data_IF_632975038615
#
_entry.id   IF_632975038615
#
_cell.length_a   1.000
_cell.length_b   1.000
_cell.length_c   1.000
_cell.angle_alpha   90.00
_cell.angle_beta   90.00
_cell.angle_gamma   90.00
#
_symmetry.space_group_name_H-M   'P 1'
#
loop_
_entity.id
_entity.type
_entity.pdbx_description
1 polymer ?
#
# COMPACT_ATOMS: atom_id res chain seq x y z
N UNK A 1 9.92 -3.90 2.98
CA UNK A 1 8.90 -3.41 2.10
C UNK A 1 9.00 -4.66 0.60
N UNK A 2 10.24 -4.57 0.12
CA UNK A 2 10.92 -5.33 -1.12
C UNK A 2 9.93 -6.59 -1.18
N UNK A 3 10.01 -7.47 0.06
CA UNK A 3 9.30 -9.06 -0.14
C UNK A 3 7.73 -8.72 0.19
N UNK A 4 7.66 -7.82 1.15
CA UNK A 4 5.74 -7.41 0.90
C UNK A 4 4.61 -6.60 -0.40
N UNK A 5 6.06 -5.69 -1.01
CA UNK A 5 5.69 -5.71 -2.60
C UNK A 5 4.98 -6.89 -3.43
N UNK A 6 6.40 -8.16 -3.51
CA UNK A 6 5.96 -9.06 -4.24
C UNK A 6 4.87 -10.13 -3.71
N UNK A 7 4.56 -9.93 -2.65
CA UNK A 7 3.67 -11.03 -2.09
C UNK A 7 1.86 -10.30 -2.03
N UNK A 8 2.41 -8.91 -2.35
CA UNK A 8 0.96 -7.81 -1.89
C UNK A 8 0.31 -7.07 -2.88
N UNK A 9 0.93 -6.50 -3.43
CA UNK A 9 1.11 -5.34 -4.53
C UNK A 9 0.14 -5.88 -5.96
N UNK A 10 -0.92 -4.88 -5.69
CA UNK A 10 -2.12 -5.48 -6.90
C UNK A 10 -2.49 -7.02 -6.05
N UNK A 11 -2.85 -7.24 -5.31
CA UNK A 11 -4.22 -7.99 -4.85
C UNK A 11 -5.33 -7.73 -4.06
N UNK A 12 -5.38 -6.24 -3.47
CA UNK A 12 -6.38 -5.44 -3.43
C UNK A 12 -7.13 -5.07 -4.38
N UNK A 13 -6.32 -4.87 -5.87
CA UNK A 13 -6.60 -3.96 -6.49
C UNK A 13 -7.45 -5.03 -7.39
N UNK A 14 -7.00 -6.22 -7.63
CA UNK A 14 -7.40 -7.55 -8.51
C UNK A 14 -8.45 -7.95 -7.98
N UNK A 15 -8.71 -8.29 -6.73
CA UNK A 15 -9.81 -8.81 -5.51
C UNK A 15 -10.86 -8.05 -5.32
N UNK A 16 -10.40 -6.82 -5.61
CA UNK A 16 -11.89 -5.80 -5.86
C UNK A 16 -12.32 -5.33 -6.86
N UNK A 17 -11.71 -5.42 -8.17
CA UNK A 17 -12.28 -5.60 -9.35
C UNK A 17 -12.89 -6.79 -9.64
N UNK A 18 -12.34 -8.26 -9.29
CA UNK A 18 -13.10 -9.07 -9.84
C UNK A 18 -14.36 -9.70 -8.64
N UNK A 19 -14.63 -8.99 -7.51
CA UNK A 19 -15.64 -9.05 -6.76
C UNK A 19 -16.38 -8.11 -7.09
N UNK A 20 -16.15 -7.09 -7.65
CA UNK A 20 -17.41 -5.69 -8.10
C UNK A 20 -18.00 -6.26 -9.08
N UNK A 21 -17.28 -7.05 -10.16
CA UNK A 21 -18.11 -7.21 -11.44
C UNK A 21 -18.96 -8.96 -10.96
N UNK A 22 -18.63 -9.78 -10.05
CA UNK A 22 -19.28 -10.74 -9.53
C UNK A 22 -20.98 -10.26 -8.50
N UNK A 23 -20.60 -9.05 -8.00
CA UNK A 23 -21.25 -8.50 -6.67
C UNK A 23 -22.15 -7.58 -8.11
N UNK A 24 -22.05 -7.29 -9.06
CA UNK A 24 -22.53 -6.60 -10.00
C UNK A 24 -23.22 -7.29 -11.05
N UNK A 25 -23.56 -8.95 -11.02
CA UNK A 25 -24.43 -10.12 -11.19
C UNK A 25 -24.54 -10.55 -10.39
N UNK A 26 -24.83 -10.71 -9.30
CA UNK A 26 -25.40 -11.36 -8.06
C UNK A 26 -24.56 -12.68 -7.79
N UNK A 27 -23.60 -12.78 -8.03
CA UNK A 27 -23.07 -14.58 -8.48
C UNK A 27 -22.16 -14.63 -7.03
N UNK A 28 -22.69 -14.73 -5.96
CA UNK A 28 -22.26 -14.71 -4.84
C UNK A 28 -21.73 -15.82 -4.37
N UNK A 29 -21.84 -17.20 -5.55
CA UNK A 29 -20.94 -18.46 -5.23
C UNK A 29 -19.60 -18.17 -5.67
N UNK A 30 -19.57 -17.31 -6.74
CA UNK A 30 -17.97 -16.99 -7.73
C UNK A 30 -17.32 -16.30 -6.27
N UNK A 31 -17.70 -15.61 -6.13
CA UNK A 31 -16.74 -14.20 -5.15
C UNK A 31 -16.40 -15.29 -4.19
N UNK A 32 -17.28 -16.07 -3.56
CA UNK A 32 -17.14 -17.39 -2.17
C UNK A 32 -16.02 -18.19 -3.01
N UNK A 33 -15.98 -18.86 -3.76
CA UNK A 33 -15.28 -19.82 -4.52
C UNK A 33 -14.02 -18.38 -4.55
N UNK A 34 -13.94 -17.81 -5.48
CA UNK A 34 -12.56 -17.29 -5.59
C UNK A 34 -11.86 -16.54 -4.35
N UNK A 35 -12.42 -16.12 -3.82
CA UNK A 35 -11.88 -15.77 -2.25
C UNK A 35 -11.16 -17.00 -1.39
N UNK A 36 -11.85 -18.28 -1.61
CA UNK A 36 -10.64 -19.41 -0.94
C UNK A 36 -9.48 -20.07 -1.89
N UNK A 37 -9.92 -19.50 -3.20
CA UNK A 37 -9.10 -20.14 -4.33
C UNK A 37 -7.70 -19.19 -3.96
N UNK A 38 -8.02 -18.23 -4.19
CA UNK A 38 -6.89 -17.30 -3.62
C UNK A 38 -6.05 -17.21 -2.59
N UNK A 39 -7.15 -17.01 -1.41
CA UNK A 39 -6.31 -17.48 0.09
C UNK A 39 -5.24 -19.20 0.40
N UNK A 40 -5.86 -19.46 -0.65
CA UNK A 40 -5.39 -20.91 -0.53
C UNK A 40 -3.73 -20.71 -1.14
N UNK A 41 -3.95 -20.19 -2.55
CA UNK A 41 -2.61 -19.98 -3.29
C UNK A 41 -1.94 -18.76 -2.50
N UNK A 42 -2.33 -17.90 -2.05
CA UNK A 42 -1.07 -16.79 -1.50
C UNK A 42 -1.07 -16.86 -0.30
N UNK A 43 -1.34 -18.04 0.79
CA UNK A 43 -1.28 -18.45 1.35
C UNK A 43 0.20 -19.16 1.39
N UNK A 44 0.42 -19.81 0.30
CA UNK A 44 1.19 -20.93 0.23
C UNK A 44 2.39 -19.91 -0.24
N UNK A 45 2.18 -19.45 -1.27
CA UNK A 45 3.21 -18.34 -1.81
C UNK A 45 4.03 -17.63 -0.73
N UNK A 46 3.42 -17.38 -0.02
CA UNK A 46 3.66 -16.19 1.10
C UNK A 46 4.77 -16.75 2.56
N UNK A 47 3.90 -18.25 2.40
CA UNK A 47 4.77 -19.14 3.57
C UNK A 47 5.64 -19.65 2.91
N UNK A 48 6.03 -19.66 1.20
CA UNK A 48 7.71 -20.32 1.00
C UNK A 48 8.50 -18.44 0.69
N UNK A 49 7.31 -17.57 0.19
CA UNK A 49 8.38 -16.44 0.69
C UNK A 49 8.94 -15.97 1.86
N UNK A 50 8.30 -16.37 2.90
CA UNK A 50 8.63 -16.27 4.33
C UNK A 50 9.82 -17.35 4.72
N UNK A 51 9.80 -19.02 4.30
CA UNK A 51 10.41 -19.53 5.17
C UNK A 51 11.78 -19.11 3.91
N UNK A 52 12.17 -18.46 2.88
CA UNK A 52 13.27 -18.59 2.28
C UNK A 52 13.64 -17.09 3.26
N UNK A 53 13.02 -16.24 3.27
CA UNK A 53 13.20 -14.69 3.66
C UNK A 53 13.75 -14.90 5.32
N UNK A 54 13.31 -15.83 6.02
CA UNK A 54 13.87 -16.25 7.13
C UNK A 54 14.71 -16.81 7.13
N UNK A 55 15.20 -18.07 6.25
CA UNK A 55 16.83 -18.48 6.23
C UNK A 55 17.42 -17.42 5.28
N UNK A 56 17.14 -16.64 4.80
CA UNK A 56 18.09 -15.75 4.34
C UNK A 56 18.27 -14.57 5.01
N UNK A 57 18.09 -14.82 6.34
CA UNK A 57 17.46 -13.20 6.62
C UNK A 57 19.30 -13.00 7.74
N UNK A 58 20.11 -13.67 7.86
CA UNK A 58 21.58 -13.73 8.03
C UNK A 58 21.92 -13.28 7.27
N UNK A 59 22.12 -13.96 5.83
CA UNK A 59 22.65 -13.20 4.79
C UNK A 59 22.31 -11.63 4.03
N UNK A 60 21.01 -11.24 4.51
CA UNK A 60 20.86 -9.98 4.02
C UNK A 60 21.03 -8.99 5.26
N UNK A 61 21.13 -9.18 6.63
CA UNK A 61 21.95 -8.52 7.75
C UNK A 61 23.23 -8.10 7.59
N UNK A 62 24.07 -9.06 7.36
CA UNK A 62 25.45 -8.94 6.94
C UNK A 62 26.20 -8.55 5.83
N UNK A 63 25.53 -8.87 4.47
CA UNK A 63 26.17 -8.78 3.16
C UNK A 63 25.40 -7.62 2.76
N UNK A 64 23.90 -7.78 3.07
CA UNK A 64 23.21 -6.43 1.89
C UNK A 64 23.53 -5.35 2.95
N UNK A 65 22.82 -5.39 4.75
CA UNK A 65 22.32 -4.05 4.99
C UNK A 65 23.43 -3.90 6.33
N UNK A 66 24.64 -4.83 5.85
CA UNK A 66 25.77 -4.28 6.91
C UNK A 66 25.68 -4.05 8.40
N UNK A 67 24.41 -4.53 8.84
CA UNK A 67 24.10 -4.18 10.14
C UNK A 67 23.45 -5.31 10.47
N UNK A 68 24.23 -6.27 11.52
CA UNK A 68 23.72 -8.05 11.84
C UNK A 68 22.30 -7.87 12.78
N UNK A 69 21.98 -6.42 13.37
CA UNK A 69 21.11 -6.10 14.41
C UNK A 69 19.25 -6.19 14.11
N UNK A 70 19.39 -6.10 12.73
CA UNK A 70 18.26 -5.92 11.81
C UNK A 70 17.77 -7.72 11.87
N UNK A 71 18.58 -8.82 11.74
CA UNK A 71 18.41 -9.95 11.58
C UNK A 71 17.03 -10.57 12.02
N UNK A 72 17.14 -9.87 13.59
CA UNK A 72 15.92 -10.64 14.57
C UNK A 72 14.92 -9.76 13.75
N UNK A 73 14.84 -8.57 13.09
CA UNK A 73 13.62 -7.50 13.45
C UNK A 73 12.68 -8.35 11.85
N UNK A 74 13.88 -9.09 10.63
CA UNK A 74 13.53 -9.47 9.79
C UNK A 74 13.03 -10.87 10.35
N UNK A 75 13.33 -12.02 10.83
CA UNK A 75 12.70 -12.99 11.63
C UNK A 75 11.27 -12.33 11.93
N UNK A 76 11.16 -11.37 12.69
CA UNK A 76 9.70 -11.13 13.37
C UNK A 76 8.96 -10.62 12.15
N UNK A 77 9.33 -10.11 10.94
CA UNK A 77 8.55 -9.56 10.46
C UNK A 77 7.76 -10.85 9.38
N UNK A 78 8.67 -11.56 9.24
CA UNK A 78 8.01 -12.92 8.40
C UNK A 78 6.63 -13.45 8.46
N UNK A 79 6.38 -13.64 9.63
CA UNK A 79 4.90 -13.87 10.30
C UNK A 79 4.08 -12.68 9.56
N UNK A 80 4.20 -11.50 9.73
CA UNK A 80 3.43 -10.00 9.90
C UNK A 80 3.46 -10.63 7.96
N UNK A 81 4.19 -11.13 7.36
CA UNK A 81 3.96 -10.83 6.14
C UNK A 81 2.72 -11.58 5.42
N UNK A 82 2.63 -12.97 5.94
CA UNK A 82 1.44 -13.91 5.82
C UNK A 82 0.16 -13.05 6.32
N UNK A 83 -0.04 -12.25 7.82
CA UNK A 83 -0.82 -11.82 8.14
C UNK A 83 -1.61 -10.64 7.00
N UNK A 84 -0.74 -9.74 6.79
CA UNK A 84 -0.72 -8.55 5.63
C UNK A 84 -1.38 -9.28 4.47
N UNK A 85 -0.91 -10.20 3.86
CA UNK A 85 -1.24 -10.48 2.44
C UNK A 85 -2.63 -11.06 2.31
N UNK A 86 -3.17 -12.02 3.52
CA UNK A 86 -4.26 -12.54 3.86
C UNK A 86 -5.81 -11.58 4.08
N UNK A 87 -5.03 -10.08 4.97
CA UNK A 87 -5.63 -8.99 5.49
C UNK A 87 -5.82 -8.67 3.69
N UNK A 88 -5.08 -8.28 3.14
CA UNK A 88 -5.16 -7.69 1.77
C UNK A 88 -6.32 -8.09 0.77
N UNK A 89 -6.82 -9.68 0.82
CA UNK A 89 -7.02 -10.22 0.14
C UNK A 89 -8.79 -9.95 0.45
N UNK A 90 -9.18 -9.88 2.12
CA UNK A 90 -10.36 -9.46 2.72
C UNK A 90 -10.68 -8.36 2.55
N UNK A 91 -9.32 -7.31 2.23
CA UNK A 91 -9.97 -5.65 2.28
C UNK A 91 -10.43 -5.57 0.69
N UNK A 92 -9.46 -6.34 -0.21
CA UNK A 92 -9.97 -6.35 -2.09
C UNK A 92 -11.86 -6.69 -1.06
N UNK A 93 -11.89 -7.86 -0.66
CA UNK A 93 -13.36 -8.33 -0.89
C UNK A 93 -14.49 -7.32 -0.29
N UNK A 94 -13.85 -6.22 1.05
CA UNK A 94 -15.10 -5.43 1.31
C UNK A 94 -14.74 -3.84 0.30
N UNK A 95 -13.75 -3.92 -0.88
CA UNK A 95 -13.58 -2.72 -1.31
C UNK A 95 -14.36 -3.22 -2.78
N UNK A 96 -14.63 -4.20 -2.98
CA UNK A 96 -15.66 -5.47 -3.78
C UNK A 96 -17.13 -5.41 -3.86
N UNK A 97 -17.45 -5.27 -2.75
CA UNK A 97 -18.45 -5.42 -2.35
C UNK A 97 -19.03 -3.84 -1.63
N UNK A 98 -18.08 -2.76 -2.56
CA UNK A 98 -18.57 -0.94 -2.05
C UNK A 98 -18.90 -1.19 -0.06
N UNK A 99 -18.51 -1.78 0.42
CA UNK A 99 -18.63 -2.15 2.23
C UNK A 99 -16.90 -1.26 2.89
N UNK A 100 -16.96 0.02 2.01
CA UNK A 100 -15.13 0.63 2.47
C UNK A 100 -14.98 0.63 3.99
N UNK A 101 -16.20 1.06 4.45
CA UNK A 101 -15.88 1.50 6.03
C UNK A 101 -15.47 0.39 6.69
N UNK A 102 -15.53 -0.68 6.30
CA UNK A 102 -15.54 -1.96 7.41
C UNK A 102 -13.73 -2.21 7.34
N UNK A 103 -13.54 -2.24 6.16
CA UNK A 103 -11.83 -2.13 6.40
C UNK A 103 -10.94 -1.24 7.24
N UNK A 104 -11.68 0.24 6.64
CA UNK A 104 -11.05 1.52 6.82
C UNK A 104 -10.73 1.87 8.57
N UNK A 105 -12.32 1.00 9.67
CA UNK A 105 -12.08 0.90 10.71
C UNK A 105 -11.62 0.59 11.31
N UNK A 106 -11.26 -1.13 10.57
CA UNK A 106 -10.12 -1.57 11.07
C UNK A 106 -8.80 -1.58 11.15
N UNK A 107 -8.39 -0.55 9.66
CA UNK A 107 -6.81 -0.20 10.05
C UNK A 107 -7.05 1.02 11.11
N UNK A 108 -7.50 1.87 11.97
CA UNK A 108 -7.62 2.67 12.56
C UNK A 108 -7.76 1.91 13.84
N UNK A 109 -8.41 0.74 13.93
CA UNK A 109 -7.91 -0.11 15.17
C UNK A 109 -7.03 -0.84 15.23
N UNK A 110 -6.33 -1.06 14.03
CA UNK A 110 -4.83 -1.96 13.95
C UNK A 110 -3.94 -0.51 14.24
N UNK A 111 -3.95 0.39 13.56
CA UNK A 111 -2.77 1.48 14.23
C UNK A 111 -2.85 1.85 15.09
N UNK A 112 -4.03 2.25 15.79
CA UNK A 112 -4.16 2.50 17.02
C UNK A 112 -3.59 1.22 18.06
N UNK A 113 -4.23 0.04 18.11
CA UNK A 113 -3.38 -0.86 19.18
C UNK A 113 -1.97 -1.14 18.55
N UNK A 114 -1.41 -1.15 17.48
CA UNK A 114 -0.01 -1.24 17.25
C UNK A 114 0.94 -0.34 18.31
N UNK A 115 0.60 0.95 18.51
CA UNK A 115 1.17 2.25 18.68
C UNK A 115 0.95 1.76 20.48
N UNK A 116 -0.13 1.23 20.53
CA UNK A 116 -0.47 1.11 22.45
C UNK A 116 0.47 -0.22 22.88
N UNK A 117 0.73 -1.78 21.66
CA UNK A 117 1.28 -2.83 22.07
C UNK A 117 2.25 -2.08 22.34
N UNK A 118 3.11 -1.45 21.29
CA UNK A 118 4.58 -1.03 21.09
C UNK A 118 5.01 -0.04 22.65
N UNK A 119 4.09 0.58 23.16
CA UNK A 119 4.23 1.25 24.60
C UNK A 119 4.25 0.18 25.48
N UNK A 120 3.46 -0.85 26.07
CA UNK A 120 3.51 -1.39 26.39
C UNK A 120 4.93 -2.67 26.08
N UNK A 121 5.33 -2.54 25.37
CA UNK A 121 6.37 -3.97 25.17
C UNK A 121 7.78 -3.10 25.54
N UNK A 122 8.13 -1.54 25.14
CA UNK A 122 8.89 -1.03 25.40
C UNK A 122 8.71 -0.26 27.45
N UNK A 123 8.02 -1.05 27.87
CA UNK A 123 7.82 -0.68 29.50
C UNK A 123 8.15 -1.72 29.91
N UNK A 124 7.39 -3.00 29.31
CA UNK A 124 7.85 -4.42 30.07
C UNK A 124 9.35 -4.86 30.01
N UNK A 125 10.21 -4.54 28.31
CA UNK A 125 10.71 -5.20 27.78
C UNK A 125 11.99 -4.21 28.27
N UNK A 126 11.97 -2.81 28.47
CA UNK A 126 12.73 -1.73 29.40
C UNK A 126 13.86 -1.31 28.60
N UNK A 127 13.11 -1.57 27.15
CA UNK A 127 13.69 -1.55 25.91
C UNK A 127 15.25 -0.35 25.45
N UNK A 128 16.67 -0.91 25.89
CA UNK A 128 17.33 0.62 25.84
C UNK A 128 18.26 0.73 24.86
N UNK A 129 18.22 -0.86 24.14
CA UNK A 129 18.93 -0.72 22.69
C UNK A 129 18.39 -0.33 21.28
N UNK A 130 19.00 0.34 20.96
CA UNK A 130 18.06 0.43 19.08
C UNK A 130 17.74 -0.91 18.51
N UNK A 131 18.56 -1.57 18.90
CA UNK A 131 18.35 -3.23 18.20
C UNK A 131 16.72 -3.68 18.76
N UNK A 132 16.63 -3.52 20.00
CA UNK A 132 15.40 -4.06 21.05
C UNK A 132 14.18 -3.21 20.26
N UNK A 133 14.48 -2.19 20.38
CA UNK A 133 13.48 -0.67 20.33
C UNK A 133 12.63 -0.82 18.66
N UNK A 134 13.67 -1.41 17.58
CA UNK A 134 13.13 -2.04 16.58
C UNK A 134 12.71 -2.82 15.92
N UNK A 135 13.41 -4.33 16.92
CA UNK A 135 12.59 -5.91 17.08
C UNK A 135 11.28 -5.25 17.73
N UNK A 136 11.15 -4.84 19.09
CA UNK A 136 9.48 -4.63 19.15
C UNK A 136 9.16 -3.68 18.60
N UNK A 137 9.26 -2.72 17.83
CA UNK A 137 8.25 -2.17 16.89
C UNK A 137 8.06 -3.44 15.67
N UNK A 138 8.92 -4.01 14.79
CA UNK A 138 8.03 -5.04 14.02
C UNK A 138 7.35 -6.10 14.84
N UNK A 139 7.65 -6.72 16.18
CA UNK A 139 6.55 -7.43 17.00
C UNK A 139 5.20 -6.94 17.28
N UNK A 140 5.22 -5.58 17.78
CA UNK A 140 3.91 -4.74 17.49
C UNK A 140 2.99 -4.88 16.04
N UNK A 141 3.91 -4.48 15.48
CA UNK A 141 3.47 -4.87 13.87
C UNK A 141 2.49 -6.02 13.63
N UNK A 142 3.29 -7.08 13.80
CA UNK A 142 2.86 -8.48 13.63
C UNK A 142 1.68 -8.60 14.51
N UNK A 143 1.47 -8.26 15.65
CA UNK A 143 0.21 -8.27 16.63
C UNK A 143 -0.61 -7.31 16.16
N UNK A 144 -0.39 -6.28 15.82
CA UNK A 144 -1.63 -5.60 14.85
C UNK A 144 -2.09 -6.23 13.53
N UNK A 145 -1.16 -6.72 13.13
CA UNK A 145 -1.62 -7.30 11.34
C UNK A 145 -2.62 -8.58 11.83
N UNK A 146 -2.14 -9.60 12.95
CA UNK A 146 -2.68 -10.51 13.23
C UNK A 146 -4.05 -9.96 14.02
N UNK A 147 -4.26 -9.00 14.48
CA UNK A 147 -5.57 -8.40 15.00
C UNK A 147 -6.38 -8.35 13.85
N UNK A 148 -5.76 -7.15 12.84
CA UNK A 148 -6.45 -6.96 11.46
C UNK A 148 -7.17 -7.96 10.79
N UNK A 149 -6.37 -9.31 10.93
CA UNK A 149 -7.04 -10.37 10.44
C UNK A 149 -8.08 -10.91 10.71
N UNK A 150 -8.01 -11.35 11.55
CA UNK A 150 -9.21 -12.10 12.68
C UNK A 150 -10.12 -11.07 12.74
N UNK A 151 -10.45 -9.76 12.74
CA UNK A 151 -11.12 -8.39 12.63
C UNK A 151 -11.75 -8.92 11.01
N UNK A 152 -11.10 -8.49 10.29
CA UNK A 152 -11.30 -8.60 9.14
C UNK A 152 -12.24 -10.45 8.45
N UNK A 153 -11.54 -11.38 8.75
CA UNK A 153 -12.20 -12.69 8.96
C UNK A 153 -13.49 -12.89 10.00
N UNK A 154 -13.52 -12.39 10.72
CA UNK A 154 -14.98 -12.50 12.10
C UNK A 154 -16.29 -12.02 10.68
N UNK A 155 -15.77 -10.45 10.59
CA UNK A 155 -16.54 -9.36 9.78
C UNK A 155 -17.40 -10.37 7.96
N UNK A 156 -16.21 -10.97 7.51
CA UNK A 156 -16.24 -11.72 6.24
C UNK A 156 -16.87 -12.77 6.51
N UNK A 157 -17.14 -13.66 7.50
CA UNK A 157 -18.03 -14.69 7.63
C UNK A 157 -19.21 -14.69 8.13
N UNK A 158 -19.10 -13.00 9.02
CA UNK A 158 -20.62 -12.50 9.31
C UNK A 158 -21.62 -11.71 7.59
N UNK A 159 -20.81 -11.17 6.80
CA UNK A 159 -21.32 -10.60 6.21
C UNK A 159 -21.52 -11.95 4.81
N UNK A 160 -20.84 -12.74 4.54
CA UNK A 160 -21.15 -13.94 3.79
C UNK A 160 -22.35 -14.79 4.14
N UNK A 161 -22.50 -15.14 5.69
CA UNK A 161 -24.04 -15.28 5.97
C UNK A 161 -25.01 -14.83 5.51
N UNK A 162 -24.80 -13.45 5.18
CA UNK A 162 -26.13 -12.75 4.67
C UNK A 162 -26.51 -12.55 3.54
N UNK A 163 -25.71 -13.56 2.70
CA UNK A 163 -25.55 -13.50 0.98
C UNK A 163 -26.62 -14.53 0.90
N UNK A 164 -27.73 -14.08 -0.08
CA UNK A 164 -27.98 -15.34 -0.47
C UNK A 164 -27.95 -17.01 -1.27
N UNK A 165 -28.30 -17.95 -0.76
CA UNK A 165 -27.40 -19.31 -1.77
C UNK A 165 -28.11 -18.80 -3.13
N UNK A 166 -27.33 -19.00 -3.98
CA UNK A 166 -27.35 -18.93 -5.24
C UNK A 166 -27.14 -20.02 -6.19
N UNK A 167 -28.25 -20.50 -6.89
CA UNK A 167 -27.44 -21.88 -8.18
C UNK A 167 -27.00 -21.53 -8.91
N UNK A 168 -26.10 -20.52 -9.09
CA UNK A 168 -25.53 -20.41 -10.44
C UNK A 168 -24.58 -21.40 -10.65
N UNK A 169 -23.92 -21.75 -11.79
CA UNK A 169 -22.95 -22.66 -12.00
C UNK A 169 -21.63 -21.68 -11.69
N UNK A 170 -20.87 -22.57 -10.89
CA UNK A 170 -19.49 -22.23 -10.04
C UNK A 170 -18.62 -22.43 -11.20
N UNK A 171 -18.24 -21.59 -11.22
CA UNK A 171 -16.82 -21.60 -12.54
C UNK A 171 -15.33 -22.30 -12.09
N UNK A 172 -14.96 -23.16 -12.93
CA UNK A 172 -13.39 -23.82 -12.62
C UNK A 172 -12.48 -22.98 -11.19
N UNK A 173 -11.88 -23.68 -10.57
CA UNK A 173 -10.92 -23.01 -9.61
C UNK A 173 -9.63 -22.89 -10.34
N UNK A 174 -9.21 -23.37 -11.37
CA UNK A 174 -8.29 -22.63 -11.99
C UNK A 174 -8.74 -21.18 -13.04
N UNK A 175 -10.10 -21.53 -13.48
CA UNK A 175 -9.98 -20.03 -14.18
C UNK A 175 -9.98 -18.77 -13.16
N UNK A 176 -10.60 -19.00 -12.15
CA UNK A 176 -10.91 -18.04 -11.00
C UNK A 176 -9.73 -17.54 -11.17
N UNK A 177 -8.98 -18.24 -10.29
CA UNK A 177 -7.12 -18.67 -9.99
C UNK A 177 -6.86 -17.56 -11.26
N UNK A 178 -6.98 -17.62 -12.35
CA UNK A 178 -6.47 -17.01 -13.39
C UNK A 178 -6.59 -15.72 -13.61
N UNK A 179 -7.78 -15.73 -13.58
CA UNK A 179 -8.35 -14.11 -13.63
C UNK A 179 -8.04 -13.43 -12.54
N UNK A 180 -7.76 -13.63 -11.74
CA UNK A 180 -7.09 -12.74 -10.75
C UNK A 180 -5.53 -12.74 -10.54
N UNK A 181 -4.95 -13.86 -11.37
CA UNK A 181 -3.51 -13.38 -11.76
C UNK A 181 -2.83 -12.66 -12.79
N UNK A 182 -3.86 -12.80 -13.96
CA UNK A 182 -3.37 -12.09 -14.93
C UNK A 182 -3.54 -10.78 -14.76
N UNK A 183 -4.60 -10.45 -13.39
CA UNK A 183 -4.73 -8.76 -13.17
C UNK A 183 -3.36 -8.30 -11.99
N UNK A 184 -3.07 -9.09 -11.17
CA UNK A 184 -2.44 -8.98 -10.17
C UNK A 184 -1.10 -9.25 -10.28
N UNK A 185 -0.61 -10.24 -11.01
CA UNK A 185 0.56 -10.25 -11.36
C UNK A 185 1.57 -9.13 -12.25
N UNK A 186 0.57 -8.32 -13.24
CA UNK A 186 1.73 -7.33 -13.87
C UNK A 186 1.72 -5.88 -12.64
N UNK A 187 0.93 -6.29 -11.28
CA UNK A 187 0.74 -4.92 -10.38
C UNK A 187 1.78 -5.22 -9.65
N UNK A 188 2.35 -6.71 -9.42
CA UNK A 188 2.89 -7.13 -8.09
C UNK A 188 4.18 -7.07 -8.82
N UNK A 189 4.58 -6.82 -10.28
CA UNK A 189 5.77 -6.75 -10.87
C UNK A 189 6.47 -5.29 -10.83
N UNK A 190 5.15 -4.08 -10.83
CA UNK A 190 5.16 -2.98 -11.03
C UNK A 190 5.87 -2.38 -9.19
N UNK A 191 5.14 -2.89 -8.16
CA UNK A 191 5.45 -2.72 -7.23
C UNK A 191 6.77 -3.20 -6.58
N UNK A 192 7.09 -4.57 -7.31
CA UNK A 192 8.54 -4.59 -7.22
C UNK A 192 9.48 -3.94 -7.57
N UNK A 193 9.20 -3.57 -8.77
CA UNK A 193 10.31 -2.36 -9.44
C UNK A 193 10.33 -1.67 -8.95
N UNK A 194 9.48 -0.97 -8.52
CA UNK A 194 9.33 0.92 -8.13
C UNK A 194 10.01 -0.12 -6.28
N UNK A 195 10.17 -0.84 -6.23
CA UNK A 195 10.73 -0.85 -4.49
C UNK A 195 12.38 -1.59 -4.76
N UNK A 196 12.95 -1.91 -6.05
CA UNK A 196 13.95 -1.93 -6.33
C UNK A 196 14.72 -0.54 -6.97
N UNK A 197 13.86 0.35 -7.04
CA UNK A 197 14.51 1.88 -7.55
C UNK A 197 14.17 2.48 -6.18
N UNK A 198 13.08 2.66 -5.24
CA UNK A 198 13.54 3.27 -3.98
C UNK A 198 15.01 3.11 -2.99
N UNK A 199 14.73 1.02 -3.35
CA UNK A 199 16.21 0.46 -2.50
C UNK A 199 17.55 1.34 -3.27
N UNK A 200 17.49 1.47 -4.69
CA UNK A 200 18.79 1.80 -5.65
C UNK A 200 19.01 3.48 -5.01
N UNK A 201 17.53 4.18 -5.26
CA UNK A 201 18.05 5.70 -5.02
C UNK A 201 18.82 6.12 -3.46
N UNK A 202 18.06 5.20 -2.29
CA UNK A 202 18.49 5.42 -0.97
C UNK A 202 19.96 4.99 -0.77
N UNK A 203 20.50 4.41 -1.88
CA UNK A 203 21.98 4.42 -1.94
C UNK A 203 22.69 4.85 -1.98
N UNK A 204 22.05 5.24 -3.99
CA UNK A 204 22.86 5.90 -4.58
C UNK A 204 22.99 7.22 -4.14
N UNK A 205 21.90 8.65 -3.62
CA UNK A 205 21.42 9.63 -3.25
C UNK A 205 22.45 10.01 -2.78
N UNK A 206 22.88 9.35 -1.50
CA UNK A 206 24.02 9.80 -0.05
C UNK A 206 25.36 9.52 -0.89
N UNK A 207 25.92 8.39 -1.69
CA UNK A 207 26.89 8.81 -2.57
C UNK A 207 27.03 9.92 -3.55
N UNK A 208 25.96 10.16 -3.99
CA UNK A 208 26.34 11.55 -4.61
C UNK A 208 26.52 12.79 -3.72
N UNK A 209 25.99 13.15 -2.89
CA UNK A 209 25.80 13.93 -2.26
C UNK A 209 27.90 14.10 -1.69
N UNK A 210 27.80 13.13 -1.09
CA UNK A 210 29.44 12.86 -0.21
C UNK A 210 30.53 13.03 -1.59
N UNK A 211 30.26 12.62 -3.13
CA UNK A 211 30.80 13.22 -4.01
C UNK A 211 30.76 14.58 -4.18
N UNK A 212 29.48 15.19 -4.15
CA UNK A 212 29.52 16.64 -4.48
C UNK A 212 30.17 17.67 -2.88
N UNK A 213 31.04 17.08 -1.78
CA UNK A 213 31.75 17.58 -1.41
C UNK A 213 30.69 17.88 -0.24
N UNK A 214 30.14 17.14 0.34
CA UNK A 214 29.33 16.89 1.54
C UNK A 214 29.42 15.99 2.30
N UNK A 215 29.41 16.29 3.94
CA UNK A 215 29.97 14.81 5.06
C UNK A 215 28.93 13.91 5.07
N UNK A 216 29.42 12.74 5.53
CA UNK A 216 28.14 11.88 5.56
C UNK A 216 26.96 12.25 6.61
N UNK A 217 26.76 12.50 7.33
CA UNK A 217 26.36 13.46 8.26
C UNK A 217 25.51 14.42 8.08
N UNK A 218 25.90 15.92 7.12
CA UNK A 218 25.41 16.19 6.29
C UNK A 218 24.43 15.66 5.27
N UNK A 219 24.76 14.88 4.24
CA UNK A 219 24.11 14.33 3.55
C UNK A 219 23.12 13.44 4.05
N UNK A 220 23.29 13.10 5.05
CA UNK A 220 21.64 12.22 5.93
C UNK A 220 20.52 12.96 6.08
N UNK A 221 21.06 13.77 7.16
CA UNK A 221 20.48 15.75 7.20
C UNK A 221 19.80 16.27 6.21
N UNK A 222 20.09 15.89 4.97
CA UNK A 222 19.81 17.18 4.03
C UNK A 222 18.61 15.82 2.76
N UNK A 223 18.65 14.53 2.83
CA UNK A 223 17.89 13.57 2.70
C UNK A 223 16.71 13.67 3.21
N UNK A 224 16.96 13.94 5.06
CA UNK A 224 15.87 13.44 6.29
C UNK A 224 14.82 15.06 5.93
N UNK A 225 15.57 15.97 6.00
CA UNK A 225 14.74 17.56 5.44
C UNK A 225 13.74 16.89 4.41
N UNK A 226 14.16 17.15 3.16
CA UNK A 226 13.89 16.53 1.92
C UNK A 226 12.58 15.58 2.24
N UNK A 227 12.92 14.07 2.11
CA UNK A 227 12.47 13.18 1.68
C UNK A 227 11.02 13.02 3.15
N UNK A 228 12.25 13.04 4.38
CA UNK A 228 11.03 12.56 5.82
C UNK A 228 10.55 13.29 5.86
N UNK A 229 10.54 14.98 5.71
CA UNK A 229 9.83 16.30 6.65
C UNK A 229 9.53 16.90 5.31
N UNK A 230 10.29 17.35 4.52
CA UNK A 230 9.10 18.01 3.79
C UNK A 230 8.11 17.64 2.27
N UNK A 231 8.60 16.21 1.74
CA UNK A 231 7.71 15.63 1.25
C UNK A 231 6.40 15.14 1.84
N UNK A 232 6.64 14.29 3.38
CA UNK A 232 5.29 14.37 4.06
C UNK A 232 4.89 15.21 4.52
N UNK A 233 4.94 16.35 4.96
CA UNK A 233 4.14 17.94 4.72
C UNK A 233 3.56 18.11 3.34
N UNK A 234 4.08 18.13 1.82
CA UNK A 234 3.61 18.41 1.17
C UNK A 234 2.48 17.38 0.18
N UNK A 235 2.98 15.97 0.45
CA UNK A 235 1.94 14.36 -0.03
C UNK A 235 1.13 14.27 1.09
N UNK A 236 1.00 15.05 2.00
CA UNK A 236 -0.36 14.93 3.37
C UNK A 236 -1.74 14.89 2.57
N UNK A 237 -2.02 15.93 1.42
CA UNK A 237 -3.32 15.31 1.20
C UNK A 237 -3.39 14.60 0.33
N UNK A 238 -2.12 14.01 -0.09
CA UNK A 238 -2.77 12.24 -1.12
C UNK A 238 -3.40 11.28 -0.27
N UNK A 239 -3.73 11.47 1.03
CA UNK A 239 -4.52 10.34 1.97
C UNK A 239 -5.94 10.12 0.88
N UNK A 240 -6.13 12.29 1.42
CA UNK A 240 -8.04 12.13 -0.07
C UNK A 240 -7.77 11.41 -1.08
N UNK A 241 -6.82 11.72 -2.23
CA UNK A 241 -6.81 11.23 -3.24
C UNK A 241 -6.57 10.04 -3.42
N UNK A 242 -5.44 9.02 -2.62
CA UNK A 242 -6.00 7.51 -2.27
C UNK A 242 -6.89 6.88 -2.28
N UNK A 243 -7.88 7.57 -0.76
CA UNK A 243 -9.19 7.54 -0.89
C UNK A 243 -10.42 7.52 -2.04
N UNK A 244 -10.25 8.17 -2.53
CA UNK A 244 -11.24 8.37 -4.05
C UNK A 244 -10.71 6.79 -4.78
N UNK A 245 -9.24 7.21 -5.06
CA UNK A 245 -9.02 6.11 -5.89
C UNK A 245 -9.27 4.68 -5.52
N UNK A 246 -9.55 4.23 -4.17
CA UNK A 246 -9.46 3.00 -3.61
C UNK A 246 -11.44 2.39 -3.92
N UNK A 247 -12.18 3.65 -3.92
CA UNK A 247 -13.59 4.03 -4.44
C UNK A 247 -13.60 3.54 -5.71
N UNK A 248 -12.83 4.30 -6.22
CA UNK A 248 -13.12 4.18 -7.90
C UNK A 248 -13.02 2.84 -8.57
N UNK A 249 -12.08 2.12 -8.19
CA UNK A 249 -11.80 0.65 -8.68
C UNK A 249 -12.81 -0.23 -8.82
N UNK A 250 -13.11 -0.55 -7.64
CA UNK A 250 -14.54 -1.10 -7.86
C UNK A 250 -15.96 -0.55 -8.56
N UNK A 251 -15.82 0.53 -8.77
CA UNK A 251 -17.04 1.35 -8.98
C UNK A 251 -16.83 1.60 -10.61
N UNK A 252 -15.58 1.87 -11.10
CA UNK A 252 -15.85 1.66 -12.34
C UNK A 252 -15.34 0.32 -13.39
N UNK A 253 -14.90 -0.20 -12.00
CA UNK A 253 -15.47 -2.08 -12.59
C UNK A 253 -16.75 -2.80 -12.96
N UNK A 254 -17.52 -2.02 -12.16
CA UNK A 254 -18.83 -2.54 -11.83
C UNK A 254 -19.94 -2.02 -12.81
N UNK A 255 -19.54 -0.03 -13.55
CA UNK A 255 -20.11 0.78 -13.94
C UNK A 255 -20.14 0.23 -15.82
N UNK A 256 -18.70 -0.40 -15.74
CA UNK A 256 -18.10 -0.70 -16.92
C UNK A 256 -19.32 -2.05 -17.68
N UNK A 257 -19.15 -2.96 -16.35
CA UNK A 257 -19.60 -4.88 -16.77
C UNK A 257 -21.18 -4.57 -16.89
N UNK A 258 -21.78 -3.52 -16.42
CA UNK A 258 -23.59 -2.95 -17.01
C UNK A 258 -23.42 -2.24 -18.41
N UNK A 259 -22.13 -1.93 -19.10
CA UNK A 259 -22.10 -1.60 -20.12
C UNK A 259 -22.48 -0.08 -20.17
N UNK A 260 -22.49 1.05 -19.14
CA UNK A 260 -22.45 2.37 -19.02
C UNK A 260 -21.46 3.40 -19.07
N UNK A 261 -20.92 2.93 -20.49
CA UNK A 261 -19.15 4.07 -20.84
C UNK A 261 -19.52 5.66 -20.61
N UNK A 262 -20.75 6.29 -20.39
CA UNK A 262 -21.09 7.29 -20.41
C UNK A 262 -20.60 8.37 -19.05
N UNK A 263 -21.54 7.32 -18.00
CA UNK A 263 -21.28 7.26 -16.53
C UNK A 263 -19.65 7.03 -15.91
N UNK A 264 -19.11 5.92 -16.65
CA UNK A 264 -17.92 5.70 -16.20
C UNK A 264 -16.75 7.07 -16.95
N UNK A 265 -16.76 7.91 -18.15
CA UNK A 265 -16.38 9.13 -18.27
C UNK A 265 -16.18 9.93 -17.69
N UNK A 266 -18.15 9.95 -17.10
CA UNK A 266 -18.27 11.58 -16.60
C UNK A 266 -17.46 11.06 -14.66
N UNK A 267 -17.53 10.31 -14.05
CA UNK A 267 -16.59 9.58 -12.91
C UNK A 267 -15.06 9.48 -13.11
N UNK A 268 -14.49 9.77 -14.24
CA UNK A 268 -13.42 9.87 -14.53
C UNK A 268 -12.76 11.08 -14.77
N UNK A 269 -13.73 11.95 -15.24
CA UNK A 269 -13.21 13.76 -15.63
C UNK A 269 -13.68 13.90 -14.10
N UNK A 270 -14.34 13.85 -13.48
CA UNK A 270 -14.93 14.33 -12.10
C UNK A 270 -13.40 13.95 -11.01
N UNK A 271 -13.14 12.96 -10.86
CA UNK A 271 -11.95 12.55 -10.08
C UNK A 271 -10.88 12.94 -10.45
N UNK A 272 -10.60 13.10 -11.41
CA UNK A 272 -9.58 14.00 -12.00
C UNK A 272 -9.15 15.41 -11.72
N UNK A 273 -10.33 15.77 -12.10
CA UNK A 273 -10.41 17.33 -11.46
C UNK A 273 -10.61 17.59 -10.16
N UNK A 274 -10.91 16.64 -9.35
CA UNK A 274 -10.43 16.99 -8.02
C UNK A 274 -9.63 16.33 -7.66
N UNK A 275 -8.47 15.32 -8.41
CA UNK A 275 -7.13 15.37 -7.80
C UNK A 275 -6.76 16.99 -7.64
N UNK A 276 -6.17 17.20 -9.15
CA UNK A 276 -5.76 18.32 -9.75
C UNK A 276 -5.89 19.57 -9.07
N UNK A 277 -7.55 19.91 -8.61
CA UNK A 277 -8.13 20.82 -7.71
C UNK A 277 -6.87 20.91 -6.51
N UNK A 278 -7.07 19.31 -5.52
CA UNK A 278 -6.54 18.98 -4.31
C UNK A 278 -4.84 19.57 -4.55
N UNK A 279 -4.44 19.06 -5.83
CA UNK A 279 -2.70 19.41 -5.82
C UNK A 279 -2.88 21.29 -5.95
N UNK A 280 -3.38 22.28 -6.71
CA UNK A 280 -3.47 23.34 -6.99
C UNK A 280 -3.55 23.70 -5.65
N UNK A 281 -4.53 23.54 -4.74
CA UNK A 281 -4.62 23.98 -3.15
C UNK A 281 -3.43 24.10 -2.34
N UNK A 282 -2.56 22.11 -2.02
CA UNK A 282 -1.45 22.44 -1.81
C UNK A 282 -0.15 22.78 -2.36
N UNK A 283 -0.26 23.35 -3.44
CA UNK A 283 0.93 24.37 -4.52
C UNK A 283 0.38 25.50 -3.57
N UNK A 284 -0.51 26.55 -3.67
CA UNK A 284 -0.39 27.35 -3.12
C UNK A 284 -0.18 27.68 -1.90
N UNK A 285 -0.87 26.66 -0.95
CA UNK A 285 -0.60 26.87 0.52
C UNK A 285 1.43 26.01 0.78
N UNK A 286 2.22 25.81 -0.02
CA UNK A 286 3.06 25.29 0.32
C UNK A 286 3.95 26.83 -0.41
N UNK A 287 3.61 27.27 -1.07
CA UNK A 287 4.02 28.35 -1.81
C UNK A 287 4.34 29.97 -0.85
N UNK A 288 3.13 29.38 -0.32
CA UNK A 288 2.67 31.06 0.79
C UNK A 288 2.64 31.36 1.60
N UNK A 289 3.08 29.82 2.41
CA UNK A 289 3.39 29.47 4.24
C UNK A 289 4.20 28.49 4.14
N UNK A 290 5.16 28.42 3.12
CA UNK A 290 6.39 27.02 3.69
C UNK A 290 7.12 26.79 4.78
N UNK A 291 7.23 28.27 5.72
CA UNK A 291 8.02 28.40 6.82
C UNK A 291 7.20 28.18 7.80
N UNK A 292 6.02 28.43 7.95
CA UNK A 292 5.12 28.20 8.73
C UNK A 292 4.88 26.78 9.08
N UNK A 293 4.48 26.23 7.97
CA UNK A 293 4.51 24.39 7.76
C UNK A 293 5.22 23.53 8.52
N UNK A 294 6.47 24.09 8.18
CA UNK A 294 8.13 23.62 8.85
C UNK A 294 8.04 23.72 10.06
N UNK A 295 7.79 24.56 10.73
CA UNK A 295 7.32 24.95 12.07
C UNK A 295 6.25 24.47 12.74
N UNK A 296 5.25 23.96 12.34
CA UNK A 296 3.67 23.66 12.25
C UNK A 296 4.16 22.38 12.86
N UNK A 297 5.04 21.13 11.86
CA UNK A 297 4.83 19.91 11.39
C UNK A 297 5.70 19.27 12.39
N UNK A 298 7.08 20.10 12.20
CA UNK A 298 8.24 19.48 13.29
C UNK A 298 9.19 20.35 14.06
N UNK A 299 8.02 21.78 14.28
CA UNK A 299 9.09 22.68 15.11
C UNK A 299 10.64 23.16 14.27
N UNK A 300 10.61 23.34 12.92
CA UNK A 300 11.67 23.75 12.09
C UNK A 300 11.30 25.02 11.24
N UNK A 301 12.12 25.94 11.22
CA UNK A 301 12.13 26.80 10.25
C UNK A 301 13.13 27.10 8.78
N UNK A 302 13.63 25.71 8.91
CA UNK A 302 14.73 25.46 7.97
C UNK A 302 14.19 24.76 6.91
N UNK A 303 13.27 24.38 6.59
CA UNK A 303 12.22 23.69 5.67
C UNK A 303 11.84 24.43 4.54
N UNK A 304 11.03 25.22 4.88
CA UNK A 304 10.78 25.95 3.95
C UNK A 304 11.00 26.44 2.16
N UNK A 305 11.94 26.46 2.18
CA UNK A 305 12.44 25.45 0.52
C UNK A 305 12.45 24.38 -0.17
N UNK A 306 12.51 23.60 0.65
CA UNK A 306 12.43 22.14 0.48
C UNK A 306 10.63 22.39 0.28
N UNK A 307 9.92 22.67 1.30
CA UNK A 307 8.79 22.69 1.05
C UNK A 307 8.21 23.41 -0.38
N UNK A 308 8.54 24.63 -0.64
CA UNK A 308 8.20 25.49 -1.55
C UNK A 308 8.61 25.06 -3.17
N UNK A 309 9.44 24.26 -3.49
CA UNK A 309 10.13 23.61 -4.33
C UNK A 309 9.03 22.21 -4.70
N UNK A 310 9.08 21.63 -3.68
CA UNK A 310 8.38 20.27 -3.70
C UNK A 310 6.91 20.81 -4.05
N UNK A 311 6.26 21.38 -3.59
CA UNK A 311 4.81 21.52 -3.45
C UNK A 311 4.60 21.81 -5.19
N UNK A 312 5.07 22.44 -6.24
CA UNK A 312 5.08 23.16 -7.15
C UNK A 312 4.42 21.57 -8.08
N UNK A 313 5.60 20.33 -7.67
CA UNK A 313 4.88 19.01 -8.57
C UNK A 313 3.83 18.65 -8.22
N UNK A 314 3.33 19.00 -6.99
CA UNK A 314 1.81 18.07 -6.57
C UNK A 314 0.53 18.25 -7.63
N UNK A 315 0.25 19.37 -8.06
CA UNK A 315 -0.84 19.01 -8.91
C UNK A 315 -0.65 17.46 -10.37
N UNK A 316 0.93 17.37 -10.21
CA UNK A 316 0.98 16.71 -11.43
C UNK A 316 1.18 15.22 -11.04
N UNK A 317 1.67 15.30 -9.41
CA UNK A 317 1.95 13.82 -8.56
C UNK A 317 0.55 13.24 -7.73
N UNK A 318 -0.56 14.24 -7.58
CA UNK A 318 -1.92 13.56 -7.53
C UNK A 318 -3.06 13.31 -8.22
N UNK A 319 -2.94 13.77 -9.60
CA UNK A 319 -2.70 13.36 -11.00
C UNK A 319 -2.54 12.06 -11.76
N UNK A 320 -1.16 12.16 -11.23
CA UNK A 320 -0.98 11.22 -11.89
C UNK A 320 -1.03 9.47 -11.04
N UNK A 321 -1.43 9.60 -9.74
CA UNK A 321 -2.06 8.86 -8.68
C UNK A 321 -3.11 7.86 -9.09
N UNK A 322 -4.15 9.42 -9.31
CA UNK A 322 -5.74 9.11 -9.86
C UNK A 322 -5.49 7.97 -11.06
N UNK A 323 -4.96 8.48 -12.14
CA UNK A 323 -4.47 8.41 -12.97
C UNK A 323 -4.76 6.63 -13.15
N UNK A 324 -3.40 6.13 -12.12
CA UNK A 324 -3.23 4.90 -12.00
C UNK A 324 -4.44 4.00 -10.97
N UNK A 325 -5.52 5.14 -10.20
CA UNK A 325 -6.58 4.20 -9.72
C UNK A 325 -7.40 4.18 -10.92
N UNK A 326 -7.27 4.64 -11.99
CA UNK A 326 -8.26 4.58 -13.24
C UNK A 326 -8.13 3.40 -13.91
N UNK A 327 -6.87 3.75 -14.36
CA UNK A 327 -6.33 2.18 -15.22
C UNK A 327 -6.55 0.87 -14.15
N UNK A 328 -6.21 0.83 -13.53
CA UNK A 328 -6.52 -0.32 -12.11
C UNK A 328 -7.64 -0.55 -12.59
N UNK A 329 -9.01 0.50 -12.17
CA UNK A 329 -10.59 0.61 -12.65
C UNK A 329 -11.01 -0.22 -14.13
N UNK A 330 -9.61 0.22 -14.95
CA UNK A 330 -10.04 -0.29 -16.44
C UNK A 330 -9.63 -1.65 -16.71
N UNK A 331 -8.85 -2.60 -15.64
CA UNK A 331 -8.27 -3.25 -16.41
C UNK A 331 -7.08 -3.06 -17.14
N UNK A 332 -6.51 -2.16 -16.94
CA UNK A 332 -5.15 -2.01 -18.23
C UNK A 332 -3.99 -1.57 -17.21
N UNK A 333 -3.70 -2.99 -16.51
CA UNK A 333 -2.42 -2.95 -15.72
C UNK A 333 -1.23 -3.07 -16.36
N UNK A 334 -1.35 -3.82 -17.47
CA UNK A 334 -0.48 -3.70 -18.62
C UNK A 334 0.15 -2.35 -19.13
N UNK A 335 -0.25 -1.48 -18.91
CA UNK A 335 -0.06 0.18 -19.60
C UNK A 335 0.26 0.14 -18.14
N UNK A 336 0.37 0.36 -16.98
CA UNK A 336 0.96 0.50 -15.77
C UNK A 336 2.39 0.26 -16.02
N UNK A 337 2.32 -1.06 -15.95
CA UNK A 337 4.14 -1.73 -15.80
C UNK A 337 4.46 -1.34 -17.31
N UNK A 338 4.21 -1.30 -18.63
CA UNK A 338 4.71 -0.37 -19.31
C UNK A 338 5.52 1.05 -19.00
N UNK A 339 4.43 1.71 -18.73
CA UNK A 339 5.00 3.07 -18.36
C UNK A 339 5.98 3.33 -17.08
N UNK A 340 6.25 2.32 -16.37
CA UNK A 340 7.02 2.37 -15.36
C UNK A 340 8.13 1.89 -15.72
N UNK A 341 8.60 1.25 -16.95
CA UNK A 341 9.75 0.68 -17.40
C UNK A 341 10.22 1.55 -18.12
N UNK A 342 9.47 2.63 -18.46
CA UNK A 342 9.83 3.71 -19.72
C UNK A 342 10.10 5.31 -18.83
N UNK A 343 9.87 5.10 -17.54
CA UNK A 343 9.74 6.73 -16.66
C UNK A 343 10.91 6.33 -15.57
N UNK A 344 11.58 5.10 -15.71
CA UNK A 344 12.54 4.62 -14.82
C UNK A 344 13.63 4.44 -15.82
#
# INVERSE_FOLDING_TARGET
NLFISIMTAGIIASISKITAVYSARDDYKNIIRTMKVVAIFNFIWCLIIGIFVFFLSPIIGHFWAKDPRIIKSIMVTCPAMIFIALSNILKGFFYGTSKITVPSFIDILEKSLRIFVLAILIFIFKAETLESLVTLAYLALCLGELQSLILLFGYFKYSMSKFPKTNAKGESRAQLLFDVLVTSVPLCLNGFLMSIFSVIATLLVPKRLIVAGFTYSQALSLIGKYSSMAMSIVTFPIIIVSSINTMLIPDLSQTLSKGNYLSATKRIRDVIKIAFLIGICTTVIGLCVPDSLGKLFFGRDDLGEYIRITSVMMPIVFTSNTMYGILNGLGRQNVILRNTKITE
#
